data_IF_268023308490
#
_entry.id   IF_268023308490
#
_cell.length_a   1.000
_cell.length_b   1.000
_cell.length_c   1.000
_cell.angle_alpha   90.00
_cell.angle_beta   90.00
_cell.angle_gamma   90.00
#
_symmetry.space_group_name_H-M   'P 1'
#
loop_
_entity.id
_entity.type
_entity.pdbx_description
1 polymer ?
#
# COMPACT_ATOMS: atom_id res chain seq x y z
N UNK A 1 -6.81 -10.47 -22.68
CA UNK A 1 -7.10 -11.25 -21.24
C UNK A 1 -6.25 -11.28 -20.14
N UNK A 2 -6.20 -10.14 -19.24
CA UNK A 2 -4.89 -10.37 -18.20
C UNK A 2 -5.70 -11.49 -17.19
N UNK A 3 -4.24 -12.01 -16.91
CA UNK A 3 -4.33 -13.22 -16.29
C UNK A 3 -4.70 -12.55 -14.83
N UNK A 4 -5.68 -13.24 -14.21
CA UNK A 4 -5.88 -13.11 -12.56
C UNK A 4 -4.32 -13.15 -11.76
N UNK A 5 -4.58 -12.00 -11.12
CA UNK A 5 -3.17 -12.32 -10.41
C UNK A 5 -3.54 -13.57 -9.15
N UNK A 6 -2.09 -14.16 -9.08
CA UNK A 6 -1.92 -15.33 -8.22
C UNK A 6 -2.20 -14.32 -6.87
N UNK A 7 -2.51 -15.39 -5.75
CA UNK A 7 -2.55 -14.84 -4.57
C UNK A 7 -1.75 -14.69 -3.78
N UNK A 8 -0.29 -15.33 -4.14
CA UNK A 8 0.90 -15.27 -4.29
C UNK A 8 1.67 -13.68 -4.80
N UNK A 9 1.35 -13.16 -5.93
CA UNK A 9 1.31 -11.72 -6.59
C UNK A 9 1.02 -10.92 -5.36
N UNK A 10 -0.56 -10.97 -5.41
CA UNK A 10 -1.38 -10.23 -4.60
C UNK A 10 -1.25 -9.64 -3.03
N UNK A 11 -0.50 -10.82 -1.95
CA UNK A 11 0.47 -11.07 -0.95
C UNK A 11 1.30 -10.27 -1.07
N UNK A 12 2.11 -10.74 -2.18
CA UNK A 12 3.46 -9.85 -2.30
C UNK A 12 3.73 -8.54 -2.29
N UNK A 13 2.37 -8.02 -3.12
CA UNK A 13 2.48 -6.56 -3.42
C UNK A 13 2.12 -5.69 -1.80
N UNK A 14 1.34 -6.10 -0.85
CA UNK A 14 0.58 -5.61 0.08
C UNK A 14 1.96 -5.82 1.00
N UNK A 15 2.62 -6.67 1.08
CA UNK A 15 4.07 -6.66 1.77
C UNK A 15 5.09 -5.44 1.27
N UNK A 16 5.00 -5.46 0.01
CA UNK A 16 5.92 -4.23 -0.24
C UNK A 16 5.28 -2.84 -0.12
N UNK A 17 4.20 -2.86 -0.21
CA UNK A 17 3.26 -1.45 -0.18
C UNK A 17 3.05 -1.21 1.24
N UNK A 18 2.54 -1.97 2.26
CA UNK A 18 1.63 -1.47 3.43
C UNK A 18 2.89 -1.85 4.35
N UNK A 19 3.76 -1.19 4.49
CA UNK A 19 5.20 -0.99 5.43
C UNK A 19 4.84 0.35 6.44
N UNK A 20 5.25 0.49 7.25
CA UNK A 20 5.82 1.32 8.28
C UNK A 20 6.50 2.59 7.42
N UNK A 21 6.76 3.62 7.59
CA UNK A 21 7.71 4.68 7.47
C UNK A 21 8.76 4.86 7.78
N UNK A 22 9.85 4.46 6.96
CA UNK A 22 11.53 4.48 7.27
C UNK A 22 11.75 2.70 7.87
N UNK A 23 11.31 2.10 7.68
CA UNK A 23 10.77 0.55 7.85
C UNK A 23 10.85 -0.37 6.43
N UNK A 24 11.92 -1.89 6.83
CA UNK A 24 11.54 -2.85 5.46
C UNK A 24 9.90 -3.36 5.71
N UNK A 25 9.86 -4.44 5.20
CA UNK A 25 8.55 -5.11 4.79
C UNK A 25 8.52 -5.30 6.13
N UNK A 26 7.37 -5.89 6.65
CA UNK A 26 6.93 -6.91 7.61
C UNK A 26 7.29 -8.38 7.33
N UNK A 27 8.12 -8.64 9.09
CA UNK A 27 8.39 -10.35 8.56
C UNK A 27 7.17 -10.84 8.37
N UNK A 28 7.63 -12.27 8.37
CA UNK A 28 6.53 -13.30 8.31
C UNK A 28 6.06 -14.03 9.29
N UNK A 29 7.34 -14.05 10.53
CA UNK A 29 7.13 -13.75 12.16
C UNK A 29 5.72 -12.57 12.32
N UNK A 30 6.37 -11.56 12.24
CA UNK A 30 5.29 -10.27 12.90
C UNK A 30 4.31 -10.42 12.85
N UNK A 31 4.00 -10.79 11.12
CA UNK A 31 2.43 -10.59 10.64
C UNK A 31 1.67 -11.96 11.27
N UNK A 32 2.48 -13.08 11.51
CA UNK A 32 1.37 -14.21 12.09
C UNK A 32 1.32 -13.97 13.69
N UNK A 33 2.34 -13.47 14.02
CA UNK A 33 2.14 -12.99 15.35
C UNK A 33 0.88 -12.00 15.58
N UNK A 34 1.05 -10.61 14.90
CA UNK A 34 -0.29 -10.25 14.90
C UNK A 34 -2.04 -10.55 14.50
N UNK A 35 -1.91 -11.45 13.50
CA UNK A 35 -3.05 -12.07 13.21
C UNK A 35 -3.24 -13.05 14.55
N UNK A 36 -2.43 -13.48 14.83
CA UNK A 36 -3.10 -14.51 16.44
C UNK A 36 -3.09 -13.62 17.74
N UNK A 37 -2.44 -12.71 17.65
CA UNK A 37 -2.67 -11.66 18.76
C UNK A 37 -4.43 -10.97 19.07
N UNK A 38 -4.26 -10.08 17.50
CA UNK A 38 -5.05 -9.25 17.66
C UNK A 38 -6.65 -9.98 16.80
N UNK A 39 -6.56 -11.23 16.03
CA UNK A 39 -7.60 -11.36 15.48
C UNK A 39 -8.11 -13.35 16.20
N UNK A 40 -7.13 -13.67 17.39
CA UNK A 40 -7.17 -15.07 17.28
C UNK A 40 -7.37 -15.54 16.44
N UNK A 41 -6.64 -15.72 15.12
CA UNK A 41 -6.57 -16.65 14.49
C UNK A 41 -5.17 -17.64 13.90
N UNK A 42 -5.23 -18.45 14.47
CA UNK A 42 -4.04 -19.77 13.96
C UNK A 42 -3.90 -19.73 12.51
N UNK A 43 -2.82 -18.83 12.38
CA UNK A 43 -1.99 -18.97 11.21
C UNK A 43 -0.33 -19.02 11.52
N UNK A 44 0.60 -19.51 11.00
CA UNK A 44 2.03 -19.90 11.05
C UNK A 44 2.84 -18.84 9.95
N UNK A 45 4.16 -18.07 10.40
CA UNK A 45 4.66 -17.87 9.21
C UNK A 45 5.54 -18.06 7.99
N UNK A 46 5.47 -19.84 8.52
CA UNK A 46 5.93 -20.74 7.13
C UNK A 46 4.90 -20.90 6.38
N UNK A 47 3.12 -20.59 6.65
CA UNK A 47 2.48 -20.59 5.44
C UNK A 47 2.42 -19.38 5.02
N UNK A 48 2.76 -18.28 5.63
CA UNK A 48 2.25 -16.49 5.09
C UNK A 48 3.24 -17.08 4.09
N UNK A 49 4.38 -17.35 4.13
CA UNK A 49 5.48 -17.13 3.43
C UNK A 49 5.61 -18.14 2.00
N UNK A 50 4.92 -19.64 2.90
CA UNK A 50 4.41 -20.67 1.24
C UNK A 50 3.16 -19.99 0.60
N UNK A 51 2.31 -19.49 1.19
CA UNK A 51 1.42 -18.33 0.00
C UNK A 51 2.16 -17.33 -0.76
N UNK A 52 2.76 -16.31 0.15
CA UNK A 52 3.70 -15.55 -0.88
C UNK A 52 4.56 -15.85 -1.73
N UNK A 53 5.09 -16.90 -1.97
CA UNK A 53 6.00 -17.74 -2.52
C UNK A 53 5.51 -18.54 -3.71
N UNK A 54 4.18 -18.79 -3.54
CA UNK A 54 2.98 -19.61 -4.47
C UNK A 54 3.15 -21.07 -4.23
N UNK A 55 4.24 -21.63 -3.22
CA UNK A 55 3.99 -22.97 -2.67
C UNK A 55 2.59 -23.24 -2.44
N UNK A 56 1.77 -22.72 -1.51
CA UNK A 56 0.42 -22.98 -1.36
C UNK A 56 -0.23 -22.08 -1.86
N UNK A 57 -1.50 -21.55 -2.85
CA UNK A 57 -2.34 -21.20 -3.46
C UNK A 57 -3.60 -21.40 -3.34
N UNK A 58 -4.11 -22.27 -2.49
CA UNK A 58 -5.49 -22.17 -2.11
C UNK A 58 -5.81 -22.18 -0.34
N UNK A 59 -5.47 -20.86 -0.12
CA UNK A 59 -5.87 -20.47 1.42
C UNK A 59 -7.25 -20.79 1.82
N UNK A 60 -7.87 -20.86 3.13
CA UNK A 60 -9.13 -20.68 3.24
C UNK A 60 -9.68 -18.83 3.44
N UNK A 61 -10.98 -18.94 3.14
CA UNK A 61 -11.64 -17.75 3.16
C UNK A 61 -11.22 -16.95 4.66
N UNK A 62 -11.05 -17.60 5.56
CA UNK A 62 -10.73 -17.08 7.16
C UNK A 62 -9.05 -16.72 6.96
N UNK A 63 -8.01 -17.42 6.13
CA UNK A 63 -6.98 -16.71 6.60
C UNK A 63 -6.65 -15.37 5.32
N UNK A 64 -7.58 -15.53 4.31
CA UNK A 64 -7.59 -14.41 3.34
C UNK A 64 -8.00 -13.06 3.69
N UNK A 65 -9.61 -13.24 4.86
CA UNK A 65 -9.79 -12.22 5.82
C UNK A 65 -8.40 -11.99 6.76
N UNK A 66 -8.08 -12.81 7.36
CA UNK A 66 -7.25 -12.42 8.29
C UNK A 66 -5.65 -11.69 8.09
N UNK A 67 -5.49 -12.09 7.16
CA UNK A 67 -4.33 -11.24 5.87
C UNK A 67 -4.69 -9.98 5.24
N UNK A 68 -5.62 -9.80 4.79
CA UNK A 68 -6.22 -8.40 4.33
C UNK A 68 -6.71 -7.66 5.39
N UNK A 69 -7.13 -8.11 6.49
CA UNK A 69 -7.61 -7.13 8.05
C UNK A 69 -6.24 -6.63 8.22
N UNK A 70 -4.76 -7.36 8.17
CA UNK A 70 -3.35 -6.93 8.90
C UNK A 70 -3.36 -6.15 7.71
N UNK A 71 -3.81 -6.24 6.95
CA UNK A 71 -2.89 -4.99 6.02
C UNK A 71 -3.41 -3.63 5.73
N UNK A 72 -5.00 -3.79 6.17
CA UNK A 72 -5.80 -2.72 5.85
C UNK A 72 -6.46 -2.91 4.77
N UNK A 73 -6.79 -4.15 3.95
CA UNK A 73 -7.67 -3.78 2.57
C UNK A 73 -9.03 -4.87 2.92
N UNK A 74 -9.64 -4.51 2.00
CA UNK A 74 -11.16 -5.85 2.33
C UNK A 74 -10.63 -6.75 1.56
N UNK A 75 -11.23 -8.04 1.91
CA UNK A 75 -10.81 -9.57 1.37
C UNK A 75 -11.10 -9.76 -0.13
N UNK A 76 -12.20 -8.68 -0.52
CA UNK A 76 -12.14 -8.90 -1.82
C UNK A 76 -11.20 -8.14 -2.57
N UNK A 77 -10.28 -7.73 -2.39
CA UNK A 77 -8.63 -7.44 -2.82
C UNK A 77 -8.09 -9.31 -3.44
N UNK A 78 -8.24 -10.14 -1.98
CA UNK A 78 -8.11 -11.75 -2.43
C UNK A 78 -8.56 -12.01 -3.78
N UNK A 79 -9.74 -11.97 -3.94
CA UNK A 79 -10.77 -12.57 -4.49
C UNK A 79 -11.78 -12.34 -5.78
N UNK A 80 -11.85 -10.99 -6.26
CA UNK A 80 -11.68 -10.17 -6.74
C UNK A 80 -10.72 -8.90 -7.69
N UNK A 81 -10.27 -9.47 -9.32
CA UNK A 81 -9.27 -9.01 -9.60
C UNK A 81 -9.93 -7.17 -10.33
N UNK A 82 -10.31 -6.79 -10.35
CA UNK A 82 -10.60 -5.55 -10.68
C UNK A 82 -10.90 -4.99 -9.12
N UNK A 83 -11.42 -5.07 -8.30
CA UNK A 83 -10.92 -4.82 -6.58
C UNK A 83 -9.29 -4.75 -6.32
N UNK A 84 -8.81 -5.72 -6.79
CA UNK A 84 -7.41 -5.69 -6.90
C UNK A 84 -6.50 -4.44 -7.13
N UNK A 85 -6.78 -3.97 -8.93
CA UNK A 85 -6.66 -2.90 -9.60
C UNK A 85 -7.04 -1.92 -8.92
N UNK A 86 -8.48 -1.91 -8.21
CA UNK A 86 -8.72 -0.52 -7.61
C UNK A 86 -7.72 0.01 -6.67
N UNK A 87 -7.31 -0.67 -5.70
CA UNK A 87 -6.96 -0.61 -4.38
C UNK A 87 -5.09 -0.74 -4.66
N UNK A 88 -4.63 -1.46 -5.77
CA UNK A 88 -3.07 -1.47 -5.82
C UNK A 88 -3.31 0.14 -6.04
N UNK A 89 -4.17 0.34 -7.14
CA UNK A 89 -3.58 2.02 -7.83
C UNK A 89 -3.64 3.10 -6.72
N UNK A 90 -4.22 2.49 -5.47
CA UNK A 90 -4.52 3.66 -4.02
C UNK A 90 -3.19 3.63 -3.51
N UNK A 91 -3.01 2.11 -3.26
CA UNK A 91 -1.90 2.06 -2.39
C UNK A 91 -0.55 2.23 -3.28
N UNK A 92 -0.63 2.54 -4.57
CA UNK A 92 0.70 2.89 -5.19
C UNK A 92 0.95 4.15 -4.92
N UNK A 93 -0.31 5.38 -4.92
CA UNK A 93 -0.36 6.88 -5.06
C UNK A 93 0.24 7.25 -3.40
N UNK A 94 -0.26 6.46 -2.42
CA UNK A 94 0.08 6.19 -1.05
C UNK A 94 1.63 5.87 -1.35
N UNK A 95 1.86 4.98 -1.52
CA UNK A 95 3.49 4.46 -1.23
C UNK A 95 4.55 5.80 -2.02
N UNK A 96 3.65 6.28 -3.03
CA UNK A 96 4.76 7.66 -3.52
C UNK A 96 4.61 8.32 -2.83
N UNK A 97 3.61 8.92 -2.36
CA UNK A 97 3.22 10.31 -1.42
C UNK A 97 4.53 10.11 -0.29
N UNK A 98 4.57 9.00 0.31
CA UNK A 98 5.84 8.18 1.51
C UNK A 98 6.70 8.45 1.53
N UNK A 99 7.40 7.73 0.01
CA UNK A 99 8.82 8.01 -0.46
C UNK A 99 9.30 9.29 -1.10
N UNK A 100 8.27 10.11 -1.27
CA UNK A 100 8.80 11.60 -1.46
C UNK A 100 8.64 12.34 -0.11
N UNK A 101 8.36 12.02 0.80
CA UNK A 101 8.29 12.70 1.92
C UNK A 101 7.10 14.02 2.36
N UNK A 102 6.13 14.14 1.31
CA UNK A 102 5.22 14.54 0.98
C UNK A 102 3.76 14.84 1.86
N UNK A 103 3.86 13.33 2.45
CA UNK A 103 2.89 13.11 3.83
C UNK A 103 2.53 13.82 4.71
N UNK A 104 3.38 14.42 5.35
CA UNK A 104 3.44 15.16 6.33
C UNK A 104 2.53 16.71 5.89
N UNK A 105 2.89 17.56 4.83
CA UNK A 105 2.07 18.77 3.75
C UNK A 105 1.02 18.08 3.58
N UNK A 106 0.36 17.34 3.01
CA UNK A 106 -0.56 16.98 2.46
C UNK A 106 -1.87 16.64 3.53
N UNK A 107 -1.26 16.03 5.16
CA UNK A 107 -1.67 15.81 6.30
C UNK A 107 -2.17 17.52 6.53
N UNK A 108 -1.21 18.47 6.59
CA UNK A 108 -1.63 19.55 7.05
C UNK A 108 -2.56 20.76 5.78
N UNK A 109 -2.40 20.28 5.07
CA UNK A 109 -3.01 21.21 3.99
C UNK A 109 -4.61 20.65 3.80
N UNK A 110 -4.73 19.39 4.44
CA UNK A 110 -6.58 19.09 4.56
C UNK A 110 -7.30 19.64 5.89
N UNK A 111 -6.23 20.18 7.04
CA UNK A 111 -6.28 20.79 7.87
C UNK A 111 -6.88 22.56 7.32
N UNK A 112 -6.55 22.96 6.48
CA UNK A 112 -6.87 24.20 5.73
C UNK A 112 -7.85 24.56 5.58
N UNK A 113 -8.77 26.21 5.72
CA UNK A 113 -9.70 26.39 4.72
C UNK A 113 -9.49 26.44 3.35
N UNK A 114 -10.72 26.08 2.04
CA UNK A 114 -10.76 25.74 1.19
C UNK A 114 -9.53 26.66 0.18
N UNK A 115 -9.95 28.29 0.78
CA UNK A 115 -9.05 29.41 -0.25
C UNK A 115 -7.28 29.26 0.40
N UNK A 116 -7.34 29.09 1.59
CA UNK A 116 -5.91 28.89 1.86
C UNK A 116 -5.24 27.44 1.24
N UNK A 117 -6.17 26.55 1.13
CA UNK A 117 -5.26 24.88 0.76
C UNK A 117 -4.94 25.20 -1.04
N UNK A 118 -6.59 26.30 -1.70
CA UNK A 118 -5.93 27.07 -3.00
C UNK A 118 -4.43 27.39 -3.22
N UNK A 119 -4.24 28.53 -2.43
CA UNK A 119 -3.28 29.21 -2.48
C UNK A 119 -2.00 28.24 -2.27
N UNK A 120 -1.86 27.55 -1.35
CA UNK A 120 -0.54 26.67 -1.31
C UNK A 120 -0.70 25.41 -2.42
N UNK A 121 -1.82 25.00 -3.22
CA UNK A 121 -1.70 24.48 -4.12
C UNK A 121 -0.97 25.30 -5.29
N UNK A 122 -1.23 26.78 -6.08
CA UNK A 122 -0.61 27.16 -6.68
C UNK A 122 0.59 27.43 -6.27
N UNK A 123 1.29 27.88 -4.89
CA UNK A 123 2.57 27.75 -4.75
C UNK A 123 3.21 26.74 -5.03
N UNK A 124 3.03 25.61 -5.09
CA UNK A 124 3.16 24.47 -5.32
C UNK A 124 3.34 24.28 -6.36
N UNK A 125 2.60 24.26 -7.63
CA UNK A 125 2.49 24.26 -9.04
C UNK A 125 3.51 25.42 -9.54
N UNK A 126 3.56 26.58 -9.19
CA UNK A 126 4.77 27.49 -9.01
C UNK A 126 5.74 27.09 -9.33
N UNK A 127 6.17 26.84 -7.55
CA UNK A 127 7.55 25.87 -7.83
C UNK A 127 7.90 24.77 -8.36
N UNK A 128 7.04 24.16 -8.73
CA UNK A 128 7.55 23.07 -9.86
C UNK A 128 7.43 23.57 -11.26
N UNK A 129 6.96 24.24 -11.52
CA UNK A 129 7.47 24.81 -12.67
C UNK A 129 8.71 25.81 -13.44
N UNK A 130 8.66 26.28 -12.26
CA UNK A 130 10.24 26.75 -12.76
C UNK A 130 11.17 25.83 -12.18
N UNK A 131 11.41 24.65 -11.44
CA UNK A 131 11.81 23.77 -11.37
C UNK A 131 12.50 22.87 -12.51
N UNK A 132 11.23 23.20 -13.17
CA UNK A 132 11.20 22.09 -14.69
C UNK A 132 11.39 22.76 -15.57
N UNK A 133 11.59 24.06 -15.67
CA UNK A 133 11.44 24.63 -17.24
C UNK A 133 12.95 25.09 -16.60
N UNK A 134 13.89 24.99 -15.74
CA UNK A 134 15.27 24.71 -15.11
C UNK A 134 15.89 23.55 -16.22
N UNK A 135 15.06 22.69 -15.76
CA UNK A 135 15.72 21.34 -16.02
C UNK A 135 15.92 20.81 -17.68
N UNK A 136 14.66 21.91 -18.64
CA UNK A 136 14.64 22.09 -20.18
C UNK A 136 15.37 22.92 -20.81
N UNK A 137 16.41 23.60 -19.99
CA UNK A 137 17.39 24.88 -20.50
C UNK A 137 18.77 24.61 -19.44
N UNK A 138 19.34 23.37 -20.19
CA UNK A 138 20.82 22.67 -19.29
C UNK A 138 21.11 23.92 -19.87
N UNK A 139 22.35 24.82 -18.56
CA UNK A 139 23.41 25.62 -18.98
C UNK A 139 24.62 24.90 -19.43
#
# INVERSE_FOLDING_TARGET
>A
MNAPFSIAEKLDRLFQRVRPAGQGEYSHTAVAEAIREQQGISISHTYIWQLRTGRRDNPTIQHLTALATFFGVPVAYFLDDEETKQIDSELELLAALRDTGVTEIALRAADLSPSSRETISNMILKVWELENEKKRKPE
#
